data_IF_346379627881
#
_entry.id   IF_346379627881
#
_cell.length_a   1.000
_cell.length_b   1.000
_cell.length_c   1.000
_cell.angle_alpha   90.00
_cell.angle_beta   90.00
_cell.angle_gamma   90.00
#
_symmetry.space_group_name_H-M   'P 1'
#
loop_
_entity.id
_entity.type
_entity.pdbx_description
1 polymer ?
#
# COMPACT_ATOMS: atom_id res chain seq x y z
N UNK A 1 -27.79 5.15 -7.73
CA UNK A 1 -26.45 5.46 -7.49
C UNK A 1 -25.55 4.93 -8.35
N UNK A 2 -25.69 5.44 -9.75
CA UNK A 2 -24.52 4.64 -10.27
C UNK A 2 -23.07 6.04 -10.54
N UNK A 3 -22.28 4.55 -9.83
CA UNK A 3 -20.80 5.23 -10.25
C UNK A 3 -21.03 5.50 -11.16
N UNK A 4 -20.32 6.19 -12.03
CA UNK A 4 -20.20 6.36 -13.60
C UNK A 4 -18.80 6.09 -13.53
N UNK A 5 -18.58 4.87 -13.96
CA UNK A 5 -16.97 4.34 -14.16
C UNK A 5 -16.44 5.92 -15.09
N UNK A 6 -15.37 6.19 -14.09
CA UNK A 6 -14.43 7.29 -15.09
C UNK A 6 -14.33 6.46 -16.41
N UNK A 7 -14.75 7.20 -17.67
CA UNK A 7 -14.28 6.92 -19.18
C UNK A 7 -13.08 6.80 -19.09
N UNK A 8 -11.88 6.53 -18.17
CA UNK A 8 -10.33 6.58 -18.37
C UNK A 8 -9.86 5.06 -18.18
N UNK A 9 -9.73 4.48 -19.27
CA UNK A 9 -8.71 2.67 -19.37
C UNK A 9 -7.99 2.81 -17.84
N UNK A 10 -8.18 1.94 -17.22
CA UNK A 10 -6.94 1.80 -16.02
C UNK A 10 -5.76 1.61 -16.58
N UNK A 11 -5.15 3.03 -16.05
CA UNK A 11 -3.34 2.77 -16.39
C UNK A 11 -2.47 2.21 -14.99
N UNK A 12 -2.54 0.78 -15.43
CA UNK A 12 -2.24 -0.17 -14.26
C UNK A 12 -0.52 -0.23 -14.06
N UNK A 13 0.46 0.56 -15.06
CA UNK A 13 1.82 0.54 -14.71
C UNK A 13 1.86 1.91 -14.68
N UNK A 14 1.26 3.16 -14.48
CA UNK A 14 1.31 3.99 -13.78
C UNK A 14 0.28 3.69 -11.98
N UNK A 15 -0.43 2.88 -12.33
CA UNK A 15 -1.27 2.46 -11.01
C UNK A 15 -0.29 1.91 -9.87
N UNK A 16 1.28 0.88 -10.39
CA UNK A 16 1.97 0.25 -9.77
C UNK A 16 2.86 1.54 -9.63
N UNK A 17 3.51 2.45 -10.32
CA UNK A 17 4.21 3.67 -9.60
C UNK A 17 4.09 4.28 -8.37
N UNK A 18 2.43 4.88 -8.64
CA UNK A 18 2.14 5.55 -7.19
C UNK A 18 1.48 4.72 -5.93
N UNK A 19 1.65 3.65 -6.14
CA UNK A 19 1.72 2.64 -5.21
C UNK A 19 2.71 2.35 -4.57
N UNK A 20 4.26 2.24 -5.12
CA UNK A 20 5.26 2.16 -4.92
C UNK A 20 5.79 3.69 -4.13
N UNK A 21 5.74 4.90 -4.55
CA UNK A 21 5.73 6.09 -4.07
C UNK A 21 4.49 6.27 -3.21
N UNK A 22 3.54 5.87 -3.16
CA UNK A 22 2.85 5.61 -1.83
C UNK A 22 3.68 4.53 -0.22
N UNK A 23 4.07 3.22 -0.73
CA UNK A 23 4.93 2.47 -0.41
C UNK A 23 6.04 3.12 0.53
N UNK A 24 7.22 4.54 -0.39
CA UNK A 24 8.08 4.89 -0.09
C UNK A 24 8.14 6.18 1.00
N UNK A 25 7.01 6.45 0.76
CA UNK A 25 6.19 7.44 1.95
C UNK A 25 5.24 7.36 3.10
N UNK A 26 5.71 5.42 3.48
CA UNK A 26 5.54 5.00 4.72
C UNK A 26 3.98 4.76 4.86
N UNK A 27 3.00 4.99 3.66
CA UNK A 27 1.56 4.61 3.18
C UNK A 27 0.80 3.44 3.46
N UNK A 28 1.23 2.22 4.76
CA UNK A 28 0.48 1.01 4.30
C UNK A 28 -0.17 0.45 3.11
N UNK A 29 -0.72 1.42 2.34
CA UNK A 29 -1.80 0.86 1.82
C UNK A 29 -1.01 0.62 0.18
N UNK A 30 -0.36 1.79 0.40
CA UNK A 30 0.85 1.83 -0.99
C UNK A 30 1.68 0.48 -0.99
N UNK A 31 2.28 0.17 -0.01
CA UNK A 31 2.74 -1.22 0.21
C UNK A 31 2.29 -2.60 -0.04
N UNK A 32 0.82 -2.91 0.53
CA UNK A 32 -0.05 -3.50 0.25
C UNK A 32 -0.58 -3.73 -1.35
N UNK A 33 -0.89 -2.77 -1.57
CA UNK A 33 -1.41 -2.38 -3.58
C UNK A 33 -0.04 -2.89 -4.01
N UNK A 34 1.36 -2.09 -3.84
CA UNK A 34 2.31 -3.25 -5.01
C UNK A 34 2.51 -4.45 -4.48
N UNK A 35 2.44 -4.89 -3.48
CA UNK A 35 2.67 -6.27 -3.32
C UNK A 35 1.48 -7.49 -4.22
N UNK A 36 0.03 -6.70 -4.13
CA UNK A 36 -0.95 -7.21 -4.92
C UNK A 36 -0.63 -7.50 -6.69
N UNK A 37 -0.48 -5.88 -6.88
CA UNK A 37 0.31 -5.76 -8.37
C UNK A 37 1.30 -6.81 -8.48
N UNK A 38 2.12 -6.79 -8.01
CA UNK A 38 3.69 -7.93 -8.62
C UNK A 38 3.39 -9.49 -8.35
N UNK A 39 2.20 -9.63 -7.55
CA UNK A 39 1.97 -10.99 -7.36
C UNK A 39 0.75 -11.60 -8.34
N UNK A 40 0.02 -10.22 -9.20
CA UNK A 40 -1.47 -10.76 -9.89
C UNK A 40 -0.50 -10.43 -11.08
N UNK A 41 0.24 -9.40 -11.38
CA UNK A 41 1.11 -9.09 -12.76
C UNK A 41 -0.25 -8.05 -13.70
N UNK A 42 -0.90 -7.40 -12.65
CA UNK A 42 -1.59 -6.58 -12.93
C UNK A 42 -1.39 -5.63 -13.72
N UNK A 43 -1.06 -5.61 -15.00
CA UNK A 43 0.10 -4.17 -16.04
C UNK A 43 1.09 -4.00 -15.70
N UNK A 44 1.65 -5.33 -14.84
CA UNK A 44 3.41 -5.43 -14.66
C UNK A 44 3.46 -6.71 -14.53
N UNK A 45 4.85 -7.13 -15.31
CA UNK A 45 5.10 -8.30 -15.26
C UNK A 45 5.19 -9.07 -13.78
N UNK A 46 4.71 -10.48 -13.65
CA UNK A 46 4.72 -10.84 -12.18
C UNK A 46 5.93 -11.23 -11.80
N UNK A 47 6.12 -10.40 -10.36
CA UNK A 47 7.58 -10.57 -9.88
C UNK A 47 7.02 -11.11 -8.18
N UNK A 48 7.34 -12.45 -8.02
CA UNK A 48 7.03 -12.95 -6.41
C UNK A 48 8.31 -12.15 -5.43
N UNK A 49 9.15 -12.26 -6.10
CA UNK A 49 10.30 -11.41 -4.85
C UNK A 49 10.16 -10.14 -4.56
N UNK A 50 9.72 -9.27 -5.84
CA UNK A 50 8.96 -7.97 -5.55
C UNK A 50 7.62 -7.77 -4.73
N UNK A 51 6.80 -9.03 -4.65
CA UNK A 51 5.97 -9.01 -4.12
C UNK A 51 5.62 -8.84 -2.28
N UNK A 52 6.95 -10.24 -2.32
CA UNK A 52 6.97 -10.42 -0.88
C UNK A 52 7.95 -9.27 -0.31
N UNK A 53 8.76 -8.50 -0.85
CA UNK A 53 9.45 -7.28 -0.35
C UNK A 53 8.40 -6.05 0.23
N UNK A 54 7.53 -5.93 -1.02
CA UNK A 54 6.47 -4.91 -0.66
C UNK A 54 5.82 -5.23 0.41
N UNK A 55 5.69 -6.78 1.09
CA UNK A 55 4.77 -7.24 2.13
C UNK A 55 5.97 -7.12 3.44
N UNK A 56 6.76 -6.93 3.17
CA UNK A 56 7.85 -7.64 4.04
C UNK A 56 8.23 -5.83 4.84
N UNK A 57 7.96 -5.23 3.65
CA UNK A 57 8.12 -3.68 3.99
C UNK A 57 6.46 -3.26 4.44
N UNK A 58 5.20 -3.64 4.07
CA UNK A 58 3.93 -3.27 5.03
C UNK A 58 4.06 -3.71 6.42
N UNK A 59 4.67 -4.81 6.51
CA UNK A 59 4.32 -5.40 8.01
C UNK A 59 5.60 -4.66 9.15
N UNK A 60 6.55 -3.68 8.58
CA UNK A 60 7.67 -2.81 9.09
C UNK A 60 6.54 -1.67 9.48
N UNK A 61 6.01 -1.40 8.71
CA UNK A 61 5.37 0.25 9.05
C UNK A 61 4.18 -0.01 9.85
N UNK A 62 3.47 -1.35 9.67
CA UNK A 62 2.08 -1.61 10.36
C UNK A 62 2.79 -2.09 12.08
N UNK A 63 3.54 -2.62 12.02
CA UNK A 63 4.68 -2.59 13.32
C UNK A 63 4.93 -0.95 14.39
N UNK A 64 5.62 -0.51 13.23
CA UNK A 64 5.69 1.25 13.42
C UNK A 64 4.79 1.95 14.27
N UNK A 65 3.21 1.76 13.19
CA UNK A 65 2.43 2.52 13.54
C UNK A 65 2.09 1.70 14.71
N UNK A 66 1.74 0.32 15.17
CA UNK A 66 1.81 -0.41 16.06
C UNK A 66 2.69 -0.11 17.73
N UNK A 67 3.60 0.55 17.20
CA UNK A 67 4.48 0.38 18.25
C UNK A 67 4.07 2.13 18.71
N UNK A 68 3.93 3.28 17.54
CA UNK A 68 3.69 4.96 17.88
C UNK A 68 2.20 4.71 18.32
N UNK A 69 1.48 3.96 18.18
CA UNK A 69 0.16 3.66 18.87
C UNK A 69 0.21 3.25 20.14
N UNK A 70 0.73 2.62 20.80
CA UNK A 70 1.65 2.12 21.97
C UNK A 70 1.94 2.91 22.90
N UNK A 71 2.92 4.56 22.40
CA UNK A 71 2.79 5.58 23.08
C UNK A 71 1.85 6.57 23.35
N UNK A 72 0.71 6.67 22.54
CA UNK A 72 -0.32 7.83 23.05
C UNK A 72 -1.31 7.32 24.07
N UNK A 73 -0.64 6.96 25.62
CA UNK A 73 -1.52 6.67 26.47
C UNK A 73 -2.72 7.95 25.85
N UNK A 74 -3.78 7.46 25.68
CA UNK A 74 -5.10 8.56 25.96
C UNK A 74 -5.11 9.25 27.32
N UNK A 75 -4.61 10.66 27.58
CA UNK A 75 -4.75 11.53 29.01
C UNK A 75 -5.90 11.46 29.07
N UNK A 76 -7.07 10.53 29.28
CA UNK A 76 -8.59 10.67 30.35
C UNK A 76 -8.02 11.63 31.08
N UNK A 77 -8.40 13.34 31.03
CA UNK A 77 -8.57 14.18 32.19
C UNK A 77 -8.48 15.24 32.15
N UNK A 78 -8.72 16.20 31.47
CA UNK A 78 -10.07 17.38 32.26
C UNK A 78 -11.53 16.97 31.25
#
# INVERSE_FOLDING_TARGET
MGIEKASMPPNKPVAFEYAVKACDLHDLRGCVNASIMCRKGDGIPVDEKKAEEFKARAIEIQKMYKEENQGIGFQQGI
#
